data_IF_273135986949
#
_entry.id   IF_273135986949
#
_cell.length_a   1.000
_cell.length_b   1.000
_cell.length_c   1.000
_cell.angle_alpha   90.00
_cell.angle_beta   90.00
_cell.angle_gamma   90.00
#
_symmetry.space_group_name_H-M   'P 1'
#
loop_
_entity.id
_entity.type
_entity.pdbx_description
1 polymer ?
#
# COMPACT_ATOMS: atom_id res chain seq x y z
N UNK A 1 -4.05 15.06 12.47
CA UNK A 1 -3.54 15.08 10.89
C UNK A 1 -2.83 13.45 10.36
N UNK A 2 -2.72 12.39 11.93
CA UNK A 2 -2.51 11.22 11.27
C UNK A 2 -3.89 10.48 10.90
N UNK A 3 -5.16 10.50 11.07
CA UNK A 3 -6.07 9.92 10.16
C UNK A 3 -5.84 10.19 9.00
N UNK A 4 -5.26 11.28 8.39
CA UNK A 4 -5.42 11.46 6.99
C UNK A 4 -3.86 10.79 6.36
N UNK A 5 -3.28 10.25 6.91
CA UNK A 5 -2.51 9.46 6.12
C UNK A 5 -3.10 7.94 6.39
N UNK A 6 -3.75 7.37 7.57
CA UNK A 6 -4.35 6.23 7.35
C UNK A 6 -5.71 5.86 6.30
N UNK A 7 -6.24 7.05 6.01
CA UNK A 7 -7.24 7.25 5.20
C UNK A 7 -6.40 6.96 3.68
N UNK A 8 -5.60 7.10 3.52
CA UNK A 8 -4.75 7.29 2.11
C UNK A 8 -4.34 6.53 1.86
N UNK A 9 -3.93 5.07 2.14
CA UNK A 9 -3.21 3.66 2.69
C UNK A 9 -4.92 3.05 2.42
N UNK A 10 -6.08 3.50 3.37
CA UNK A 10 -7.45 2.63 3.21
C UNK A 10 -7.75 1.88 1.71
N UNK A 11 -7.27 2.44 0.58
CA UNK A 11 -7.60 2.08 -1.09
C UNK A 11 -7.06 0.35 -0.83
N UNK A 12 -7.88 -0.18 -1.68
CA UNK A 12 -7.66 -1.72 -1.58
C UNK A 12 -6.33 -1.84 -2.47
N UNK A 13 -5.11 -2.30 -1.89
CA UNK A 13 -3.90 -2.66 -2.41
C UNK A 13 -2.93 -1.08 -2.30
N UNK A 14 -3.44 -0.47 -1.48
CA UNK A 14 -2.59 1.09 -1.01
C UNK A 14 -1.14 0.81 -0.36
N UNK A 15 -1.43 -0.02 0.17
CA UNK A 15 -0.17 -0.44 1.48
C UNK A 15 1.12 -1.60 0.35
N UNK A 16 0.41 -1.69 -0.26
CA UNK A 16 1.20 -2.98 -1.47
C UNK A 16 1.79 -2.10 -2.66
N UNK A 17 1.04 -1.37 -2.91
CA UNK A 17 1.78 -0.69 -4.05
C UNK A 17 2.53 0.64 -3.69
N UNK A 18 2.57 1.47 -2.66
CA UNK A 18 3.29 1.90 -2.10
C UNK A 18 5.00 1.42 -1.53
N UNK A 19 4.71 -0.13 -1.33
CA UNK A 19 6.18 -0.89 -0.71
C UNK A 19 6.71 -1.19 -2.23
N UNK A 20 5.57 -1.65 -2.93
CA UNK A 20 6.47 -1.74 -4.45
C UNK A 20 7.24 -0.98 -5.25
N UNK A 21 6.76 0.39 -5.06
CA UNK A 21 6.93 1.48 -5.78
C UNK A 21 8.35 2.05 -4.95
N UNK A 22 8.50 1.81 -3.32
CA UNK A 22 9.73 2.21 -2.76
C UNK A 22 11.02 1.89 -3.27
N UNK A 23 11.10 0.85 -3.89
CA UNK A 23 12.17 0.42 -4.33
C UNK A 23 12.64 0.55 -5.69
N UNK A 24 11.83 1.47 -6.76
CA UNK A 24 11.77 1.58 -7.98
C UNK A 24 10.17 1.69 -8.16
N UNK A 25 10.41 3.28 -9.29
CA UNK A 25 9.58 3.15 -10.48
C UNK A 25 9.10 2.52 -11.21
N UNK A 26 8.02 2.50 -11.82
CA UNK A 26 7.38 1.15 -12.47
C UNK A 26 6.14 1.26 -13.51
N UNK A 27 6.46 1.14 -14.71
CA UNK A 27 5.01 1.25 -15.55
C UNK A 27 4.07 0.79 -14.39
N UNK A 28 2.89 1.02 -15.25
CA UNK A 28 1.35 0.31 -15.37
C UNK A 28 1.59 -1.13 -15.24
N UNK A 29 2.07 -1.62 -16.46
CA UNK A 29 1.91 -2.86 -16.85
C UNK A 29 3.08 -4.01 -15.32
N UNK A 30 4.01 -3.70 -15.09
CA UNK A 30 4.79 -4.46 -14.75
C UNK A 30 4.32 -3.87 -12.93
N UNK A 31 3.65 -2.94 -12.79
CA UNK A 31 3.44 -2.50 -11.35
C UNK A 31 1.92 -3.36 -10.89
N UNK A 32 1.33 -3.31 -12.14
CA UNK A 32 0.31 -4.86 -12.20
C UNK A 32 0.60 -6.11 -11.75
N UNK A 33 1.69 -6.37 -12.16
CA UNK A 33 1.80 -7.75 -12.45
C UNK A 33 2.75 -7.99 -11.07
N UNK A 34 3.35 -7.04 -10.30
CA UNK A 34 4.02 -7.26 -9.27
C UNK A 34 3.01 -7.25 -8.21
N UNK A 35 1.70 -6.22 -7.96
CA UNK A 35 0.99 -6.16 -7.48
C UNK A 35 0.09 -7.88 -7.25
N UNK A 36 0.29 -8.36 -8.62
CA UNK A 36 -0.59 -9.56 -8.45
C UNK A 36 0.05 -10.48 -7.49
N UNK A 37 1.56 -10.66 -7.82
CA UNK A 37 2.23 -11.66 -7.12
C UNK A 37 2.61 -11.35 -5.34
N UNK A 38 1.78 -10.08 -5.15
CA UNK A 38 1.62 -9.74 -3.35
C UNK A 38 0.87 -9.83 -2.70
N UNK A 39 -0.27 -9.17 -3.74
CA UNK A 39 -1.72 -9.54 -3.33
C UNK A 39 -2.52 -10.77 -3.01
N UNK A 40 -2.97 -10.49 -1.60
CA UNK A 40 -4.28 -11.70 -1.45
C UNK A 40 -5.11 -11.30 -1.96
N UNK A 41 -5.51 -12.21 -3.37
CA UNK A 41 -6.94 -12.79 -4.16
C UNK A 41 -6.31 -11.77 -5.62
N UNK A 42 -7.25 -11.60 -6.46
CA UNK A 42 -7.28 -11.41 -7.73
C UNK A 42 -6.96 -10.01 -7.83
N UNK A 43 -6.64 -9.28 -8.59
CA UNK A 43 -6.14 -8.03 -8.57
C UNK A 43 -6.58 -7.76 -9.77
N UNK A 44 -7.68 -6.81 -9.84
CA UNK A 44 -8.99 -6.23 -11.10
C UNK A 44 -8.19 -5.07 -11.65
N UNK A 45 -7.59 -4.60 -13.17
CA UNK A 45 -7.37 -3.73 -13.43
C UNK A 45 -7.69 -2.27 -13.12
N UNK A 46 -9.79 -2.29 -13.13
CA UNK A 46 -10.47 -1.37 -12.77
C UNK A 46 -10.23 -0.70 -11.07
N UNK A 47 -9.81 -1.71 -10.39
CA UNK A 47 -9.94 -1.00 -8.79
C UNK A 47 -8.55 -1.02 -8.65
N UNK A 48 -7.43 -1.50 -9.16
CA UNK A 48 -6.42 -1.09 -9.24
C UNK A 48 -5.57 0.05 -9.62
N UNK A 49 -6.29 0.81 -11.19
CA UNK A 49 -6.23 1.55 -11.78
C UNK A 49 -7.30 3.15 -10.98
N UNK A 50 -8.44 2.63 -10.22
CA UNK A 50 -8.55 3.69 -8.86
C UNK A 50 -8.04 3.55 -8.11
N UNK A 51 -7.29 2.93 -7.63
CA UNK A 51 -6.42 3.28 -6.73
C UNK A 51 -5.01 3.92 -6.73
N UNK A 52 -4.68 3.46 -7.95
CA UNK A 52 -3.52 4.50 -8.21
C UNK A 52 -4.12 6.20 -8.91
N UNK A 53 -5.58 5.82 -9.18
CA UNK A 53 -6.02 7.68 -9.06
C UNK A 53 -5.90 8.10 -8.07
N UNK A 54 -6.20 7.40 -6.87
CA UNK A 54 -6.18 8.02 -5.23
C UNK A 54 -5.10 8.47 -4.94
N UNK A 55 -4.54 7.41 -5.00
CA UNK A 55 -2.65 7.75 -4.33
C UNK A 55 -2.30 8.83 -5.08
N UNK A 56 -2.92 9.40 -6.16
CA UNK A 56 -2.40 10.49 -7.53
C UNK A 56 -2.80 11.73 -6.82
N UNK A 57 -3.71 11.73 -6.56
CA UNK A 57 -4.68 12.58 -6.22
C UNK A 57 -4.37 12.89 -4.79
N UNK A 58 -3.72 12.02 -3.89
CA UNK A 58 -3.57 12.34 -2.12
C UNK A 58 -1.85 12.91 -2.56
N UNK A 59 -0.99 12.83 -3.80
CA UNK A 59 0.12 13.38 -3.69
C UNK A 59 0.68 12.13 -3.20
N UNK A 60 0.37 11.18 -3.05
CA UNK A 60 1.52 9.79 -2.98
C UNK A 60 2.49 9.39 -3.87
N UNK A 61 1.84 9.35 -5.02
CA UNK A 61 2.63 8.93 -6.49
C UNK A 61 2.18 9.71 -7.33
N UNK A 62 3.25 9.78 -8.20
CA UNK A 62 3.02 10.59 -9.31
C UNK A 62 3.34 9.85 -10.76
N UNK A 63 2.47 9.99 -11.34
CA UNK A 63 2.17 9.25 -12.71
C UNK A 63 3.47 10.24 -14.01
N UNK A 64 4.59 10.06 -14.24
CA UNK A 64 5.21 10.85 -14.96
C UNK A 64 5.29 10.50 -16.56
N UNK A 65 4.40 11.30 -16.95
CA UNK A 65 3.80 11.16 -18.70
C UNK A 65 4.99 11.49 -19.42
N UNK A 66 5.72 12.75 -19.11
CA UNK A 66 6.85 12.86 -19.88
C UNK A 66 8.14 11.91 -20.05
N UNK A 67 7.96 11.00 -19.04
CA UNK A 67 9.13 9.74 -19.07
C UNK A 67 8.13 9.04 -20.35
N UNK A 68 8.79 8.45 -21.42
CA UNK A 68 8.77 7.26 -22.31
C UNK A 68 9.74 6.00 -22.03
N UNK A 69 9.01 4.79 -21.72
CA UNK A 69 7.52 5.03 -21.86
C UNK A 69 6.92 5.80 -20.40
N UNK A 70 5.99 6.11 -19.90
CA UNK A 70 5.38 6.48 -18.55
C UNK A 70 5.61 6.04 -17.00
N UNK A 71 5.71 6.17 -16.63
CA UNK A 71 5.87 5.37 -14.93
C UNK A 71 5.22 6.44 -13.59
N UNK A 72 4.84 5.20 -12.82
CA UNK A 72 4.49 5.52 -11.53
C UNK A 72 5.70 5.14 -10.83
N UNK A 73 6.09 6.50 -9.76
CA UNK A 73 6.82 6.67 -8.90
C UNK A 73 6.37 7.39 -7.06
N UNK A 74 6.87 7.15 -6.21
CA UNK A 74 6.51 7.37 -5.02
C UNK A 74 6.87 9.26 -4.88
N UNK A 75 6.05 9.95 -4.70
CA UNK A 75 6.65 11.17 -4.19
C UNK A 75 7.59 11.12 -2.68
N UNK A 76 8.10 12.34 -2.78
CA UNK A 76 8.88 12.63 -1.11
C UNK A 76 7.82 12.53 0.19
N UNK A 77 6.47 12.71 -0.15
CA UNK A 77 5.73 12.25 0.75
C UNK A 77 5.14 10.73 0.89
N UNK A 78 5.09 10.42 -0.49
CA UNK A 78 4.87 9.07 -0.18
C UNK A 78 5.70 8.10 0.01
N UNK A 79 7.41 8.37 -0.08
CA UNK A 79 8.81 8.04 0.33
C UNK A 79 8.56 7.60 2.11
N UNK A 80 8.12 9.32 2.58
CA UNK A 80 7.97 9.30 3.90
C UNK A 80 6.75 8.08 4.73
N UNK A 81 5.95 8.39 4.03
CA UNK A 81 4.69 7.46 4.12
C UNK A 81 5.14 6.07 4.35
N UNK A 82 5.80 5.39 3.24
CA UNK A 82 6.22 4.00 3.12
C UNK A 82 7.19 3.89 4.27
N UNK A 83 7.88 4.67 4.81
CA UNK A 83 8.95 4.50 5.82
C UNK A 83 8.30 4.36 7.05
N UNK A 84 7.16 5.39 7.69
CA UNK A 84 6.92 5.24 8.64
C UNK A 84 5.50 4.14 9.29
N UNK A 85 5.09 3.20 7.45
CA UNK A 85 4.25 1.81 7.79
C UNK A 85 5.10 1.04 8.12
N UNK A 86 6.34 1.04 7.21
CA UNK A 86 7.85 0.03 7.85
C UNK A 86 7.92 -0.27 9.29
N UNK A 87 8.05 1.25 9.91
CA UNK A 87 8.10 1.29 11.24
C UNK A 87 6.96 0.85 12.22
N UNK A 88 5.85 0.48 11.72
CA UNK A 88 4.66 0.24 12.37
C UNK A 88 4.46 -1.57 12.12
N UNK A 89 4.97 -1.51 10.79
CA UNK A 89 4.89 -2.95 10.65
C UNK A 89 5.95 -3.97 11.53
N UNK A 90 7.45 -3.28 11.83
CA UNK A 90 8.12 -3.87 12.62
C UNK A 90 7.60 -3.84 13.52
N UNK A 91 7.00 -2.97 14.39
CA UNK A 91 6.47 -2.72 16.04
C UNK A 91 5.59 -3.61 16.07
N UNK A 92 4.58 -4.11 14.96
CA UNK A 92 3.40 -5.04 14.91
C UNK A 92 3.99 -6.53 15.13
N UNK A 93 5.31 -6.66 14.59
CA UNK A 93 6.03 -7.83 14.33
C UNK A 93 6.76 -8.38 15.77
N UNK A 94 6.91 -7.15 16.36
CA UNK A 94 7.87 -6.97 17.62
C UNK A 94 6.64 -7.55 18.87
N UNK A 95 5.45 -7.22 18.68
CA UNK A 95 4.23 -6.74 19.54
C UNK A 95 3.09 -7.34 19.46
N UNK A 96 3.25 -8.76 18.77
CA UNK A 96 1.95 -9.40 17.88
C UNK A 96 0.69 -9.26 19.21
N UNK A 97 -0.47 -8.95 18.97
CA UNK A 97 -1.30 -8.49 19.17
C UNK A 97 -1.79 -10.17 20.22
N UNK A 98 -2.01 -9.51 21.93
CA UNK A 98 -1.86 -10.42 22.53
C UNK A 98 -3.58 -11.42 22.35
N UNK A 99 -3.14 -12.68 21.37
CA UNK A 99 -4.30 -13.02 20.91
C UNK A 99 -5.11 -13.43 22.22
N UNK A 100 -6.59 -12.91 22.65
CA UNK A 100 -7.24 -13.54 23.35
C UNK A 100 -7.19 -15.24 22.98
N UNK A 101 -7.03 -15.91 23.78
CA UNK A 101 -6.93 -17.53 23.52
C UNK A 101 -8.39 -17.30 23.95
N UNK A 102 -8.96 -18.19 22.41
CA UNK A 102 -10.24 -19.07 22.95
C UNK A 102 -10.98 -19.47 24.23
N UNK A 103 -11.60 -17.85 24.31
CA UNK A 103 -12.30 -17.75 25.48
C UNK A 103 -13.88 -18.14 25.36
N UNK A 104 -13.89 -19.64 24.84
CA UNK A 104 -14.94 -20.73 25.15
C UNK A 104 -14.54 -21.93 26.17
N UNK A 105 -15.17 -20.57 27.21
CA UNK A 105 -14.68 -22.22 28.44
C UNK A 105 -15.84 -21.36 29.66
N UNK A 106 -16.86 -20.59 29.22
CA UNK A 106 -17.82 -20.12 30.32
C UNK A 106 -19.22 -20.81 30.03
N UNK A 107 -19.64 -21.78 29.34
CA UNK A 107 -20.96 -22.02 29.13
C UNK A 107 -20.61 -23.40 30.31
N UNK A 108 -21.26 -23.09 31.30
CA UNK A 108 -21.60 -24.41 32.44
C UNK A 108 -22.79 -24.04 33.74
#
# INVERSE_FOLDING_TARGET
MLQRALRAIKPKWGREILDILSSEPLRYTDLLVRLGGVADGPVHSRTFQATLAALTRQGLIAHRTTRVPPDYALTRSGQRLAVALRHIEAWDQDHPADQPGNSDSWRT
#
